data_IF_368698091077
#
_entry.id   IF_368698091077
#
_cell.length_a   1.000
_cell.length_b   1.000
_cell.length_c   1.000
_cell.angle_alpha   90.00
_cell.angle_beta   90.00
_cell.angle_gamma   90.00
#
_symmetry.space_group_name_H-M   'P 1'
#
loop_
_entity.id
_entity.type
_entity.pdbx_description
1 polymer ?
#
# COMPACT_ATOMS: atom_id res chain seq x y z
N UNK A 1 30.47 -16.58 -12.73
CA UNK A 1 30.63 -15.98 -11.12
C UNK A 1 29.03 -16.06 -10.90
N UNK A 2 28.20 -16.74 -10.06
CA UNK A 2 27.18 -16.80 -9.48
C UNK A 2 27.24 -15.45 -8.83
N UNK A 3 26.29 -14.38 -8.90
CA UNK A 3 26.14 -13.19 -7.86
C UNK A 3 25.18 -13.88 -6.08
N UNK A 4 26.04 -14.75 -5.99
CA UNK A 4 26.30 -15.35 -4.43
C UNK A 4 25.75 -14.06 -3.61
N UNK A 5 24.03 -13.76 -3.25
CA UNK A 5 23.35 -12.94 -2.92
C UNK A 5 24.26 -11.73 -1.87
N UNK A 6 23.95 -10.47 -2.36
CA UNK A 6 24.73 -9.71 -1.92
C UNK A 6 24.58 -9.28 -0.27
N UNK A 7 23.66 -9.90 -0.05
CA UNK A 7 23.28 -10.07 1.73
C UNK A 7 22.55 -11.30 1.91
N UNK A 8 23.38 -12.18 2.95
CA UNK A 8 22.97 -13.66 2.90
C UNK A 8 22.99 -14.70 2.32
N UNK A 9 21.87 -15.61 2.73
CA UNK A 9 21.73 -17.22 1.97
C UNK A 9 21.30 -17.06 0.56
N UNK A 10 22.11 -17.59 -0.20
CA UNK A 10 21.55 -18.11 -1.80
C UNK A 10 19.96 -18.50 -1.78
N UNK A 11 19.12 -17.63 -1.80
CA UNK A 11 17.74 -17.89 -1.92
C UNK A 11 17.09 -19.10 -2.93
N UNK A 12 17.89 -19.69 -3.81
CA UNK A 12 17.19 -20.54 -5.09
C UNK A 12 17.34 -21.51 -3.92
N UNK A 13 19.36 -21.87 -2.96
CA UNK A 13 19.77 -23.02 -3.01
C UNK A 13 18.41 -23.30 -1.30
N UNK A 14 18.11 -22.29 -0.71
CA UNK A 14 17.62 -22.06 0.72
C UNK A 14 15.81 -22.75 0.33
N UNK A 15 15.18 -22.28 -0.39
CA UNK A 15 14.02 -22.25 -0.87
C UNK A 15 13.66 -23.79 -1.27
N UNK A 16 15.11 -24.04 -2.43
CA UNK A 16 15.30 -25.77 -2.89
C UNK A 16 15.16 -26.66 -1.43
N UNK A 17 16.02 -26.24 -0.65
CA UNK A 17 15.71 -26.84 0.64
C UNK A 17 14.57 -27.57 1.28
N UNK A 18 13.85 -26.44 0.97
CA UNK A 18 12.41 -25.75 1.99
C UNK A 18 11.60 -27.27 0.86
N UNK A 19 11.59 -27.23 -0.36
CA UNK A 19 10.90 -27.97 -0.81
C UNK A 19 11.22 -29.25 -0.73
N UNK A 20 12.32 -29.31 -0.96
CA UNK A 20 12.79 -31.07 -0.77
C UNK A 20 12.80 -31.33 0.69
N UNK A 21 12.61 -30.60 1.45
CA UNK A 21 11.82 -31.27 3.29
C UNK A 21 10.16 -31.75 2.93
N UNK A 22 9.50 -30.65 2.05
CA UNK A 22 7.83 -31.62 1.95
C UNK A 22 8.04 -32.50 0.66
N UNK A 23 9.04 -33.14 0.24
CA UNK A 23 9.43 -33.98 -0.68
C UNK A 23 8.39 -33.27 -2.25
N UNK A 24 8.78 -32.29 -2.44
CA UNK A 24 8.56 -31.47 -3.33
C UNK A 24 9.38 -31.51 -4.46
N UNK A 25 9.35 -31.42 -5.79
CA UNK A 25 9.92 -31.20 -6.78
C UNK A 25 10.69 -29.39 -6.92
N UNK A 26 11.61 -29.67 -7.80
CA UNK A 26 12.51 -28.35 -7.61
C UNK A 26 12.18 -27.33 -7.78
N UNK A 27 11.38 -27.59 -9.26
CA UNK A 27 11.08 -27.06 -10.04
C UNK A 27 9.67 -25.95 -9.32
N UNK A 28 8.86 -26.23 -8.38
CA UNK A 28 8.20 -25.11 -7.93
C UNK A 28 8.91 -24.70 -6.42
N UNK A 29 9.58 -24.87 -6.01
CA UNK A 29 10.39 -23.45 -5.51
C UNK A 29 11.07 -22.66 -6.39
N UNK A 30 11.67 -23.27 -7.09
CA UNK A 30 12.04 -22.02 -8.07
C UNK A 30 10.67 -20.79 -8.75
N UNK A 31 9.91 -21.47 -9.22
CA UNK A 31 8.60 -20.85 -9.81
C UNK A 31 8.28 -20.07 -8.77
N UNK A 32 8.11 -20.82 -7.02
CA UNK A 32 7.22 -20.07 -6.24
C UNK A 32 8.11 -18.62 -5.94
N UNK A 33 9.48 -18.67 -5.95
CA UNK A 33 10.50 -18.14 -5.43
C UNK A 33 10.23 -16.70 -6.55
N UNK A 34 10.49 -16.96 -7.77
CA UNK A 34 10.25 -16.27 -9.03
C UNK A 34 9.44 -15.49 -8.82
N UNK A 35 7.87 -16.31 -8.81
CA UNK A 35 6.21 -15.66 -8.94
C UNK A 35 6.20 -14.85 -7.52
N UNK A 36 6.75 -15.01 -6.65
CA UNK A 36 6.30 -14.15 -5.30
C UNK A 36 7.37 -12.24 -5.89
N UNK A 37 9.20 -12.72 -6.13
CA UNK A 37 9.84 -12.04 -6.45
C UNK A 37 9.22 -10.75 -7.65
N UNK A 38 8.68 -11.54 -8.41
CA UNK A 38 7.92 -10.89 -9.56
C UNK A 38 6.66 -9.82 -8.92
N UNK A 39 5.86 -10.34 -7.91
CA UNK A 39 5.16 -10.12 -7.06
C UNK A 39 5.11 -8.92 -6.05
N UNK A 40 6.42 -9.10 -5.51
CA UNK A 40 7.08 -7.92 -4.63
C UNK A 40 7.74 -6.67 -5.35
N UNK A 41 8.10 -6.72 -6.71
CA UNK A 41 8.76 -6.08 -7.65
C UNK A 41 7.51 -5.29 -8.16
N UNK A 42 6.39 -6.21 -8.40
CA UNK A 42 4.74 -5.08 -9.01
C UNK A 42 4.31 -4.34 -7.84
N UNK A 43 4.61 -4.29 -6.36
CA UNK A 43 3.80 -3.62 -5.31
C UNK A 43 5.12 -2.83 -5.13
N UNK A 44 6.17 -3.00 -5.32
CA UNK A 44 6.96 -2.09 -4.98
C UNK A 44 7.05 -0.42 -6.34
N UNK A 45 6.85 -1.06 -7.99
CA UNK A 45 6.50 -0.51 -8.59
C UNK A 45 5.46 0.67 -8.24
N UNK A 46 4.29 -0.52 -7.97
CA UNK A 46 3.10 0.66 -7.56
C UNK A 46 3.17 1.43 -6.27
N UNK A 47 3.87 0.77 -4.52
CA UNK A 47 4.01 2.65 -4.04
C UNK A 47 4.87 3.33 -4.88
N UNK A 48 5.97 3.24 -5.35
CA UNK A 48 6.93 4.22 -5.97
C UNK A 48 6.08 5.03 -6.84
N UNK A 49 5.37 4.29 -7.86
CA UNK A 49 4.64 5.10 -8.81
C UNK A 49 3.19 6.10 -7.98
N UNK A 50 2.71 5.33 -6.96
CA UNK A 50 1.71 6.32 -6.00
C UNK A 50 2.32 7.67 -5.22
N UNK A 51 3.88 6.98 -4.69
CA UNK A 51 4.76 8.36 -3.97
C UNK A 51 5.09 9.15 -5.09
N UNK A 52 5.65 8.88 -6.26
CA UNK A 52 5.52 9.83 -7.33
C UNK A 52 4.35 10.52 -7.66
N UNK A 53 3.32 10.12 -7.40
CA UNK A 53 2.18 11.11 -8.08
C UNK A 53 1.58 11.81 -7.07
N UNK A 54 1.78 11.51 -5.52
CA UNK A 54 1.83 12.11 -4.32
C UNK A 54 2.49 13.32 -4.41
N UNK A 55 3.92 13.62 -4.69
CA UNK A 55 4.57 14.87 -4.55
C UNK A 55 4.65 15.49 -6.10
N UNK A 56 3.61 15.26 -7.08
CA UNK A 56 3.59 16.02 -8.57
C UNK A 56 2.45 17.28 -7.71
N UNK A 57 3.20 18.33 -8.41
CA UNK A 57 2.35 19.12 -8.37
C UNK A 57 1.04 19.57 -8.68
N UNK A 58 -0.10 19.88 -7.95
CA UNK A 58 -1.55 19.87 -8.34
C UNK A 58 -1.86 19.73 -9.45
N UNK A 59 -1.33 21.06 -10.30
CA UNK A 59 -1.25 21.36 -11.69
C UNK A 59 -1.49 20.52 -12.79
N UNK A 60 -0.24 19.72 -12.34
CA UNK A 60 0.19 18.44 -13.06
C UNK A 60 -1.20 16.86 -12.90
N UNK A 61 -1.50 16.99 -11.71
CA UNK A 61 -2.08 16.00 -11.26
C UNK A 61 -3.58 16.15 -11.94
N UNK A 62 -4.53 17.82 -12.38
CA UNK A 62 -6.23 17.83 -12.31
C UNK A 62 -5.68 17.49 -14.45
N UNK A 63 -4.38 17.19 -15.40
CA UNK A 63 -4.63 17.16 -16.41
C UNK A 63 -4.61 15.82 -16.16
N UNK A 64 -4.68 15.16 -15.61
CA UNK A 64 -4.18 13.65 -15.57
C UNK A 64 -4.79 12.91 -14.43
N UNK A 65 -6.23 13.30 -14.40
CA UNK A 65 -6.87 12.21 -13.28
C UNK A 65 -7.41 11.26 -13.97
N UNK A 66 -6.38 9.67 -13.76
CA UNK A 66 -6.09 8.25 -13.95
C UNK A 66 -6.34 7.47 -12.91
N UNK A 67 -6.12 6.27 -12.90
CA UNK A 67 -5.73 4.86 -12.07
C UNK A 67 -5.18 5.31 -11.21
N UNK A 68 -3.63 6.54 -10.68
CA UNK A 68 -3.21 6.88 -9.48
C UNK A 68 -4.13 7.41 -8.26
N UNK A 69 -5.09 8.44 -9.04
CA UNK A 69 -5.63 9.22 -8.47
C UNK A 69 -6.99 8.33 -7.97
N UNK A 70 -7.37 7.00 -8.02
CA UNK A 70 -8.17 6.23 -7.48
C UNK A 70 -7.50 5.79 -6.41
N UNK A 71 -8.40 5.53 -5.62
CA UNK A 71 -8.15 5.11 -3.98
C UNK A 71 -8.66 3.92 -4.30
N UNK A 72 -8.91 3.34 -4.57
CA UNK A 72 -8.95 1.72 -4.99
C UNK A 72 -7.37 1.20 -5.08
N UNK A 73 -6.81 1.80 -5.90
CA UNK A 73 -5.17 1.36 -6.41
C UNK A 73 -4.64 1.46 -5.20
N UNK A 74 -4.42 2.51 -4.22
CA UNK A 74 -4.02 2.46 -2.74
C UNK A 74 -4.43 1.81 -1.81
N UNK A 75 -5.54 1.12 -1.48
CA UNK A 75 -6.46 0.28 -0.67
C UNK A 75 -5.33 -1.12 -1.45
N UNK A 76 -5.88 -1.30 -2.53
CA UNK A 76 -5.30 -2.77 -3.09
C UNK A 76 -3.66 -2.86 -2.97
N UNK A 77 -2.55 -1.93 -3.26
CA UNK A 77 -1.33 -2.16 -2.75
C UNK A 77 -1.31 -2.34 -1.54
N UNK A 78 -1.53 -1.61 -0.44
CA UNK A 78 -1.93 -1.86 1.00
C UNK A 78 -2.29 -3.30 1.58
N UNK A 79 -3.14 -3.99 0.69
CA UNK A 79 -4.04 -4.86 0.83
C UNK A 79 -3.16 -6.31 0.23
N UNK A 80 -3.10 -5.89 -1.00
CA UNK A 80 -2.07 -7.01 -1.83
C UNK A 80 -0.22 -7.37 -0.64
N UNK A 81 0.47 -6.02 -0.18
CA UNK A 81 1.66 -5.70 0.71
C UNK A 81 0.99 -7.02 2.22
N UNK A 82 0.07 -6.84 2.60
CA UNK A 82 -0.45 -7.51 3.59
C UNK A 82 -0.62 -9.04 3.21
N UNK A 83 -1.38 -9.40 2.24
CA UNK A 83 -1.54 -10.59 1.96
C UNK A 83 -0.04 -11.72 1.58
N UNK A 84 0.90 -10.71 0.86
CA UNK A 84 2.55 -11.12 0.59
C UNK A 84 2.96 -11.58 1.96
N UNK A 85 3.08 -10.34 2.82
CA UNK A 85 3.70 -10.71 4.06
C UNK A 85 3.38 -12.08 5.11
N UNK A 86 1.91 -12.28 4.61
CA UNK A 86 0.98 -13.37 5.46
C UNK A 86 1.33 -14.50 4.94
N UNK A 87 1.43 -13.99 3.42
CA UNK A 87 2.01 -15.83 2.65
C UNK A 87 3.82 -15.91 3.28
N UNK A 88 3.91 -15.52 3.25
CA UNK A 88 5.62 -15.52 3.87
C UNK A 88 6.05 -16.05 5.47
N UNK A 89 4.92 -15.27 6.51
CA UNK A 89 4.71 -15.94 7.37
C UNK A 89 4.35 -17.23 7.81
N UNK A 90 3.44 -17.50 6.64
CA UNK A 90 2.94 -19.07 6.47
C UNK A 90 4.43 -19.96 6.50
N UNK A 91 4.89 -19.38 5.24
CA UNK A 91 6.15 -20.09 4.71
C UNK A 91 7.33 -20.66 6.00
N UNK A 92 7.61 -19.45 6.92
CA UNK A 92 8.14 -19.48 7.45
C UNK A 92 7.94 -20.03 9.24
N UNK A 93 6.79 -20.28 9.10
CA UNK A 93 6.19 -21.14 10.13
C UNK A 93 6.36 -22.61 9.47
N UNK A 94 6.16 -23.36 8.26
CA UNK A 94 6.02 -24.38 7.82
C UNK A 94 7.20 -25.04 7.74
N UNK A 95 8.47 -23.64 7.65
CA UNK A 95 10.23 -24.12 7.36
C UNK A 95 10.97 -23.73 8.90
N UNK A 96 10.44 -23.57 9.43
CA UNK A 96 10.71 -23.27 10.75
C UNK A 96 11.36 -22.02 10.78
N UNK A 97 11.74 -20.98 9.89
CA UNK A 97 12.32 -20.09 10.11
C UNK A 97 11.86 -18.80 10.70
N UNK A 98 12.47 -18.76 12.53
CA UNK A 98 12.17 -17.89 13.13
C UNK A 98 12.24 -16.38 12.80
N UNK A 99 13.15 -15.83 12.15
CA UNK A 99 13.99 -15.23 12.22
C UNK A 99 13.49 -14.49 11.19
N UNK A 100 12.90 -15.08 9.65
CA UNK A 100 12.18 -14.30 8.58
C UNK A 100 10.97 -14.03 9.18
N UNK A 101 10.34 -15.30 10.23
CA UNK A 101 8.99 -14.90 10.43
C UNK A 101 8.59 -13.28 11.13
N UNK A 102 9.65 -13.18 12.02
CA UNK A 102 9.79 -11.96 12.93
C UNK A 102 9.94 -10.58 11.90
N UNK A 103 10.35 -10.79 10.50
CA UNK A 103 10.63 -9.87 9.83
C UNK A 103 9.28 -9.22 9.02
N UNK A 104 8.78 -10.72 8.78
CA UNK A 104 7.76 -10.47 7.83
C UNK A 104 6.32 -10.14 9.09
N UNK A 105 6.10 -10.27 9.97
CA UNK A 105 5.47 -10.04 11.08
C UNK A 105 5.24 -8.70 11.26
N UNK A 106 6.52 -7.95 11.24
CA UNK A 106 6.99 -6.65 11.68
C UNK A 106 6.51 -5.92 10.41
N UNK A 107 6.60 -6.22 9.16
CA UNK A 107 6.37 -5.38 7.84
C UNK A 107 4.81 -5.28 7.62
N UNK A 108 4.41 -6.38 8.22
CA UNK A 108 3.03 -6.60 8.30
C UNK A 108 1.96 -5.53 8.87
N UNK A 109 2.43 -5.45 10.19
CA UNK A 109 2.37 -3.98 11.62
C UNK A 109 2.82 -2.98 10.66
N UNK A 110 3.97 -2.83 9.96
CA UNK A 110 4.23 -1.34 9.15
C UNK A 110 2.87 -1.25 8.20
N UNK A 111 2.74 -2.21 7.65
CA UNK A 111 1.74 -1.90 5.97
C UNK A 111 0.48 -1.37 7.13
N UNK A 112 -0.22 -2.00 7.55
CA UNK A 112 -1.30 -1.93 8.47
C UNK A 112 -1.41 -0.55 9.33
N UNK A 113 -0.22 -0.25 9.82
CA UNK A 113 0.05 1.27 10.29
C UNK A 113 -0.29 2.08 9.17
N UNK A 114 0.51 2.15 8.35
CA UNK A 114 1.02 3.09 7.50
C UNK A 114 -0.68 2.92 6.58
N UNK A 115 -1.44 2.14 6.38
CA UNK A 115 -2.84 1.87 5.50
C UNK A 115 -3.49 3.04 6.43
N UNK A 116 -3.92 2.62 8.18
CA UNK A 116 -4.29 3.44 8.91
C UNK A 116 -4.18 4.97 9.08
N UNK A 117 -3.45 5.12 9.21
CA UNK A 117 -2.20 6.62 9.07
C UNK A 117 -2.96 7.81 7.49
N UNK A 118 -2.77 6.75 6.42
CA UNK A 118 -3.41 7.32 4.97
C UNK A 118 -4.81 7.12 5.20
N UNK A 119 -5.44 6.19 5.29
CA UNK A 119 -6.61 6.08 5.46
C UNK A 119 -7.37 7.68 6.18
N UNK A 120 -6.82 7.85 7.65
CA UNK A 120 -7.49 8.83 8.23
C UNK A 120 -6.81 10.55 7.71
N UNK A 121 -5.70 10.34 7.62
CA UNK A 121 -5.42 11.55 6.25
C UNK A 121 -5.81 11.59 5.42
N UNK A 122 -6.76 10.73 4.95
CA UNK A 122 -7.84 10.80 3.41
C UNK A 122 -9.05 11.44 4.12
N UNK A 123 -10.03 10.55 4.96
CA UNK A 123 -10.88 11.01 5.31
C UNK A 123 -10.93 12.37 6.22
N UNK A 124 -9.37 13.17 6.47
CA UNK A 124 -9.82 14.14 7.01
C UNK A 124 -9.63 15.33 5.93
N UNK A 125 -8.89 15.07 4.81
CA UNK A 125 -8.70 16.07 3.92
C UNK A 125 -10.19 16.23 3.35
N UNK A 126 -11.00 15.07 2.77
CA UNK A 126 -12.09 14.93 2.69
C UNK A 126 -13.58 15.91 3.24
N UNK A 127 -13.24 15.73 4.77
CA UNK A 127 -14.08 16.16 5.60
C UNK A 127 -13.87 18.47 5.53
N UNK A 128 -12.87 18.14 5.24
CA UNK A 128 -12.10 19.58 5.11
C UNK A 128 -12.97 20.03 3.47
N UNK A 129 -12.46 19.34 2.62
CA UNK A 129 -13.20 19.80 1.26
C UNK A 129 -14.84 20.34 1.18
N UNK A 130 -15.27 19.34 2.05
CA UNK A 130 -16.72 19.55 1.91
C UNK A 130 -17.09 20.32 2.64
N UNK A 131 -16.26 20.29 3.78
CA UNK A 131 -16.66 22.03 4.62
C UNK A 131 -16.71 23.55 3.82
N UNK A 132 -15.45 23.34 2.97
CA UNK A 132 -15.17 24.13 2.28
C UNK A 132 -15.79 24.50 1.12
N UNK A 133 -16.14 23.57 0.30
CA UNK A 133 -17.52 23.87 -0.60
C UNK A 133 -18.90 23.97 -0.07
N UNK A 134 -19.30 23.79 0.89
CA UNK A 134 -20.21 23.53 1.93
C UNK A 134 -20.68 25.59 1.95
N UNK A 135 -18.95 26.20 2.80
CA UNK A 135 -19.07 27.77 2.79
C UNK A 135 -19.26 28.64 1.67
N UNK A 136 -18.72 28.31 0.61
CA UNK A 136 -18.66 28.52 -0.89
C UNK A 136 -19.85 29.04 -1.37
N UNK A 137 -21.01 28.21 -1.39
CA UNK A 137 -21.99 27.53 -1.73
C UNK A 137 -22.74 29.08 -1.41
N UNK A 138 -23.39 29.68 -2.62
CA UNK A 138 -24.23 30.57 -2.98
C UNK A 138 -25.11 31.10 -1.87
N UNK A 139 -26.06 29.55 -1.22
CA UNK A 139 -27.12 29.46 -0.78
C UNK A 139 -26.63 30.05 0.62
N UNK A 140 -24.97 29.78 1.32
CA UNK A 140 -25.04 30.74 2.45
C UNK A 140 -24.84 31.94 2.40
N UNK A 141 -24.46 32.76 1.46
CA UNK A 141 -24.72 34.36 1.09
C UNK A 141 -26.07 34.50 1.23
N UNK A 142 -27.41 34.20 0.99
CA UNK A 142 -28.80 34.45 0.97
C UNK A 142 -29.01 34.66 2.38
N UNK A 143 -28.87 33.37 3.52
CA UNK A 143 -28.99 33.17 4.52
C UNK A 143 -28.19 34.28 5.22
N UNK A 144 -27.14 34.64 5.12
CA UNK A 144 -26.34 36.25 6.03
C UNK A 144 -27.08 36.99 5.61
N UNK A 145 -27.83 37.54 4.42
CA UNK A 145 -28.42 38.54 4.01
C UNK A 145 -29.90 38.66 5.09
N UNK A 146 -30.39 37.45 4.92
CA UNK A 146 -31.73 37.65 5.52
C UNK A 146 -31.58 37.58 6.93
N UNK A 147 -30.74 36.98 7.77
CA UNK A 147 -30.34 37.09 8.86
C UNK A 147 -29.83 38.97 9.32
N UNK A 148 -29.05 39.71 8.77
CA UNK A 148 -28.94 40.66 8.84
C UNK A 148 -30.19 41.53 8.55
N UNK A 149 -30.84 41.10 8.00
CA UNK A 149 -32.54 42.32 7.71
C UNK A 149 -32.93 42.28 8.67
N UNK A 150 -33.65 41.22 9.30
CA UNK A 150 -33.94 40.79 10.63
C UNK A 150 -33.65 41.41 11.76
N UNK A 151 -32.52 41.79 12.02
CA UNK A 151 -31.69 42.40 12.88
C UNK A 151 -32.41 44.09 12.90
N UNK A 152 -32.57 44.45 11.69
CA UNK A 152 -32.59 45.63 11.90
C UNK A 152 -34.18 46.37 11.77
N UNK A 153 -35.14 45.70 12.31
CA UNK A 153 -36.44 45.74 12.71
C UNK A 153 -36.99 45.24 13.60
#
# INVERSE_FOLDING_TARGET
>A
MHPTGWYGVNRDIQMIDYFKRLYLPKEYALISLYSIGALELLLGLTFSALFVWSVLPEKMRENKAGLFADRTIHRLAFKGSVLVFIMFSIGDILFGDRAELWEHGTFIILCLYTYDVWYRSDQFFLKMRREKAASDSPESDTRSIQATEYQQL
#
